data_IF_980519381823
#
_entry.id   IF_980519381823
#
_cell.length_a   1.000
_cell.length_b   1.000
_cell.length_c   1.000
_cell.angle_alpha   90.00
_cell.angle_beta   90.00
_cell.angle_gamma   90.00
#
_symmetry.space_group_name_H-M   'P 1'
#
loop_
_entity.id
_entity.type
_entity.pdbx_description
1 polymer ?
#
# COMPACT_ATOMS: atom_id res chain seq x y z
N UNK A 1 -21.46 54.78 -45.30
CA UNK A 1 -21.30 54.85 -43.65
C UNK A 1 -21.84 54.29 -42.64
N UNK A 2 -21.79 52.96 -42.47
CA UNK A 2 -22.81 51.90 -41.37
C UNK A 2 -21.92 51.49 -40.36
N UNK A 3 -22.16 52.15 -39.09
CA UNK A 3 -20.73 51.67 -38.59
C UNK A 3 -21.00 50.29 -37.62
N UNK A 4 -20.16 49.03 -37.23
CA UNK A 4 -20.13 48.06 -37.20
C UNK A 4 -19.98 48.16 -36.11
N UNK A 5 -21.06 47.13 -34.55
CA UNK A 5 -20.74 47.04 -33.60
C UNK A 5 -19.50 46.16 -32.95
N UNK A 6 -18.90 46.93 -32.24
CA UNK A 6 -17.56 45.93 -31.60
C UNK A 6 -17.89 45.39 -30.98
N UNK A 7 -17.91 44.08 -30.96
CA UNK A 7 -18.14 42.67 -30.16
C UNK A 7 -16.96 43.29 -28.73
N UNK A 8 -17.57 43.02 -27.79
CA UNK A 8 -16.91 43.25 -26.37
C UNK A 8 -16.26 41.83 -26.13
N UNK A 9 -14.75 41.29 -26.59
CA UNK A 9 -14.40 40.87 -25.51
C UNK A 9 -14.12 40.65 -23.83
N UNK A 10 -15.51 40.24 -23.32
CA UNK A 10 -15.27 39.78 -22.13
C UNK A 10 -14.19 38.63 -21.67
N UNK A 11 -12.97 39.13 -21.25
CA UNK A 11 -12.14 38.44 -21.23
C UNK A 11 -12.44 38.33 -19.75
N UNK A 12 -12.97 36.55 -19.34
CA UNK A 12 -13.40 36.23 -18.25
C UNK A 12 -11.44 35.70 -17.89
N UNK A 13 -10.76 36.59 -16.92
CA UNK A 13 -9.59 36.79 -16.46
C UNK A 13 -9.37 35.87 -15.25
N UNK A 14 -10.87 35.17 -14.78
CA UNK A 14 -10.57 34.00 -13.18
C UNK A 14 -10.89 33.20 -13.36
N UNK A 15 -10.27 32.49 -14.68
CA UNK A 15 -9.76 30.83 -14.31
C UNK A 15 -8.55 30.77 -13.62
N UNK A 16 -9.23 30.34 -12.41
CA UNK A 16 -8.35 29.69 -11.71
C UNK A 16 -6.47 29.63 -11.72
N UNK A 17 -5.85 30.00 -11.36
CA UNK A 17 -4.19 29.64 -11.48
C UNK A 17 -3.67 28.70 -10.32
N UNK A 18 -5.08 27.85 -9.62
CA UNK A 18 -4.73 26.82 -9.29
C UNK A 18 -3.40 26.32 -10.01
N UNK A 19 -2.51 26.28 -10.27
CA UNK A 19 -1.42 25.45 -10.12
C UNK A 19 -0.71 24.81 -8.93
N UNK A 20 -1.69 23.74 -8.92
CA UNK A 20 -1.07 23.04 -7.87
C UNK A 20 0.84 22.52 -8.10
N UNK A 21 1.63 23.37 -7.52
CA UNK A 21 3.19 22.96 -7.84
C UNK A 21 3.11 21.40 -7.84
N UNK A 22 4.03 20.73 -8.44
CA UNK A 22 4.67 19.83 -8.53
C UNK A 22 5.62 19.60 -7.22
N UNK A 23 5.35 18.20 -7.07
CA UNK A 23 5.57 17.95 -5.39
C UNK A 23 6.38 16.99 -5.75
N UNK A 24 8.10 16.66 -5.77
CA UNK A 24 8.83 16.12 -6.40
C UNK A 24 8.47 14.28 -4.94
N UNK A 25 8.31 13.51 -5.53
CA UNK A 25 8.52 11.85 -4.63
C UNK A 25 9.43 11.63 -3.84
N UNK A 26 9.06 11.23 -2.97
CA UNK A 26 10.35 10.79 -1.97
C UNK A 26 11.26 9.75 -2.39
N UNK A 27 11.06 9.11 -3.49
CA UNK A 27 11.73 7.90 -3.36
C UNK A 27 12.13 7.89 -5.21
N UNK A 28 12.86 9.19 -5.45
CA UNK A 28 13.59 9.39 -6.22
C UNK A 28 14.56 8.01 -7.03
N UNK A 29 15.21 7.49 -6.20
CA UNK A 29 16.18 6.08 -6.61
C UNK A 29 16.29 5.03 -5.69
N UNK A 30 15.48 4.31 -4.99
CA UNK A 30 15.98 3.46 -4.42
C UNK A 30 15.16 2.29 -4.74
N UNK A 31 14.15 2.36 -5.84
CA UNK A 31 13.68 0.78 -6.15
C UNK A 31 14.74 0.29 -6.65
N UNK A 32 14.73 -0.99 -6.22
CA UNK A 32 15.62 -2.43 -6.85
C UNK A 32 14.73 -2.72 -8.17
N UNK A 33 15.87 -2.66 -9.07
CA UNK A 33 15.17 -3.26 -10.26
C UNK A 33 14.94 -4.76 -10.22
N UNK A 34 13.61 -4.56 -10.29
CA UNK A 34 13.40 -6.41 -10.79
C UNK A 34 13.77 -6.87 -11.73
N UNK A 35 14.82 -8.43 -11.62
CA UNK A 35 15.28 -9.05 -12.58
C UNK A 35 14.44 -9.49 -13.58
N UNK A 36 14.03 -8.85 -14.53
CA UNK A 36 12.88 -9.85 -15.27
C UNK A 36 13.59 -11.00 -16.41
N UNK A 37 15.06 -11.04 -16.22
CA UNK A 37 15.64 -11.96 -17.02
C UNK A 37 15.53 -13.41 -15.79
N UNK A 38 15.73 -12.95 -14.91
CA UNK A 38 15.73 -14.30 -13.73
C UNK A 38 14.23 -14.53 -13.86
N UNK A 39 12.95 -13.90 -14.06
CA UNK A 39 11.67 -13.97 -14.15
C UNK A 39 11.06 -15.45 -15.60
N UNK A 40 12.16 -14.58 -16.76
CA UNK A 40 11.67 -15.37 -17.77
C UNK A 40 12.26 -17.01 -17.13
N UNK A 41 13.40 -16.85 -16.91
CA UNK A 41 15.04 -18.05 -16.84
C UNK A 41 13.59 -19.09 -15.20
N UNK A 42 12.61 -18.37 -14.18
CA UNK A 42 12.03 -18.85 -13.59
C UNK A 42 10.57 -19.84 -14.26
N UNK A 43 9.73 -19.06 -15.48
CA UNK A 43 9.30 -20.40 -16.66
C UNK A 43 9.78 -21.00 -16.73
N UNK A 44 11.29 -20.87 -18.06
CA UNK A 44 11.86 -21.80 -18.35
C UNK A 44 11.87 -23.18 -17.70
N UNK A 45 12.79 -23.37 -16.41
CA UNK A 45 12.88 -24.11 -15.27
C UNK A 45 11.54 -24.81 -15.24
N UNK A 46 10.58 -24.26 -14.75
CA UNK A 46 9.54 -24.92 -14.74
C UNK A 46 8.54 -25.33 -15.29
N UNK A 47 8.87 -24.79 -16.53
CA UNK A 47 8.64 -25.87 -17.79
C UNK A 47 9.25 -27.14 -18.05
N UNK A 48 10.40 -27.29 -17.55
CA UNK A 48 11.43 -28.14 -17.61
C UNK A 48 11.30 -29.33 -16.89
N UNK A 49 10.88 -28.93 -16.11
CA UNK A 49 10.50 -29.71 -14.84
C UNK A 49 11.15 -29.63 -13.56
N UNK A 50 12.33 -28.29 -13.86
CA UNK A 50 12.94 -28.05 -12.88
C UNK A 50 12.28 -26.72 -11.89
N UNK A 51 11.36 -27.64 -10.62
CA UNK A 51 10.82 -26.65 -9.94
C UNK A 51 11.34 -25.71 -8.89
N UNK A 52 12.56 -26.66 -8.50
CA UNK A 52 13.56 -26.12 -7.34
C UNK A 52 14.21 -24.91 -8.07
N UNK A 53 14.55 -24.57 -9.06
CA UNK A 53 15.53 -23.95 -9.58
C UNK A 53 14.68 -22.65 -10.10
N UNK A 54 13.29 -23.19 -10.43
CA UNK A 54 12.38 -21.89 -11.11
C UNK A 54 12.11 -21.36 -9.56
N UNK A 55 11.54 -21.66 -8.26
CA UNK A 55 11.90 -21.12 -7.49
C UNK A 55 12.75 -20.06 -6.91
N UNK A 56 14.19 -20.68 -7.29
CA UNK A 56 15.34 -20.10 -6.73
C UNK A 56 15.60 -18.91 -8.18
N UNK A 57 15.23 -18.96 -9.29
CA UNK A 57 15.06 -17.81 -9.99
C UNK A 57 14.11 -17.06 -9.58
N UNK A 58 12.85 -17.32 -9.02
CA UNK A 58 11.60 -16.35 -8.81
C UNK A 58 12.05 -15.41 -7.38
N UNK A 59 12.53 -16.14 -6.53
CA UNK A 59 13.62 -15.46 -5.52
C UNK A 59 14.37 -14.06 -6.07
N UNK A 60 15.41 -14.54 -6.84
CA UNK A 60 16.24 -14.14 -7.50
C UNK A 60 15.95 -12.93 -8.76
N UNK A 61 14.51 -13.04 -9.09
CA UNK A 61 13.93 -12.16 -9.74
C UNK A 61 13.50 -11.09 -8.54
N UNK A 62 12.55 -11.12 -7.61
CA UNK A 62 11.99 -10.69 -6.79
C UNK A 62 13.15 -9.20 -5.69
N UNK A 63 14.69 -10.03 -5.45
CA UNK A 63 15.58 -9.82 -5.32
C UNK A 63 17.00 -10.39 -5.04
N UNK A 64 17.72 -10.39 -5.86
CA UNK A 64 18.84 -11.05 -6.15
C UNK A 64 19.72 -11.32 -5.20
N UNK A 65 19.53 -10.61 -3.68
CA UNK A 65 20.45 -11.02 -2.59
C UNK A 65 19.33 -11.52 -1.81
N UNK A 66 18.21 -12.07 -1.94
CA UNK A 66 17.04 -12.79 -1.26
C UNK A 66 17.62 -14.24 -0.65
N UNK A 67 18.19 -14.70 -1.27
CA UNK A 67 18.66 -16.23 -1.20
C UNK A 67 20.21 -16.18 0.27
N UNK A 68 21.06 -15.02 -0.34
CA UNK A 68 22.11 -15.16 0.50
C UNK A 68 22.04 -14.85 2.14
N UNK A 69 21.01 -13.41 2.34
CA UNK A 69 20.82 -12.80 2.94
C UNK A 69 19.43 -13.24 3.99
N UNK A 70 18.67 -14.13 3.76
CA UNK A 70 17.51 -14.65 4.01
C UNK A 70 17.62 -15.98 3.94
N UNK A 71 18.30 -16.50 3.08
CA UNK A 71 17.89 -18.42 3.20
C UNK A 71 19.21 -18.82 4.14
N UNK A 72 18.72 -20.06 4.38
CA UNK A 72 19.77 -20.94 5.42
C UNK A 72 21.06 -21.59 4.42
N UNK A 73 22.02 -22.53 4.61
CA UNK A 73 22.91 -22.75 3.98
C UNK A 73 22.45 -23.73 2.95
N UNK A 74 21.76 -24.40 2.80
CA UNK A 74 20.81 -25.64 2.14
C UNK A 74 20.01 -25.23 0.93
N UNK A 75 19.52 -23.61 1.17
CA UNK A 75 18.39 -23.43 0.37
C UNK A 75 17.33 -23.69 0.74
N UNK A 76 17.06 -24.12 1.81
CA UNK A 76 15.39 -24.83 1.78
C UNK A 76 14.63 -24.15 2.62
N UNK A 77 15.40 -22.87 3.38
CA UNK A 77 14.46 -21.97 4.42
C UNK A 77 15.09 -20.82 4.41
N UNK A 78 13.80 -19.81 4.06
CA UNK A 78 13.85 -18.35 3.97
C UNK A 78 13.03 -17.54 5.07
N UNK A 79 13.83 -16.50 5.58
CA UNK A 79 13.16 -15.59 6.99
C UNK A 79 13.05 -14.45 6.21
N UNK A 80 11.91 -13.72 5.35
CA UNK A 80 12.26 -12.71 4.65
C UNK A 80 11.47 -11.59 5.34
N UNK A 81 12.07 -10.37 6.02
CA UNK A 81 10.51 -9.50 6.25
C UNK A 81 10.32 -8.54 5.74
N UNK A 82 9.23 -8.22 6.24
CA UNK A 82 8.18 -7.47 4.78
C UNK A 82 7.62 -6.52 5.29
N UNK A 83 7.45 -5.28 5.89
CA UNK A 83 6.72 -4.13 7.02
C UNK A 83 6.67 -5.09 8.18
N UNK A 84 5.38 -5.36 8.68
CA UNK A 84 4.92 -5.69 10.07
C UNK A 84 4.88 -7.01 10.27
N UNK A 85 5.23 -8.14 8.79
CA UNK A 85 5.27 -9.41 8.98
C UNK A 85 6.79 -10.24 8.12
N UNK A 86 6.61 -11.53 8.83
CA UNK A 86 8.08 -12.26 8.59
C UNK A 86 7.58 -13.30 7.92
N UNK A 87 8.05 -13.28 6.31
CA UNK A 87 7.69 -14.72 5.62
C UNK A 87 8.04 -15.57 5.81
N UNK A 88 7.76 -16.69 6.09
CA UNK A 88 8.49 -17.95 6.06
C UNK A 88 8.54 -19.14 5.29
N UNK A 89 9.49 -19.50 4.40
CA UNK A 89 9.15 -19.98 3.49
C UNK A 89 10.44 -21.40 3.61
N UNK A 90 9.46 -22.55 3.58
CA UNK A 90 10.62 -23.94 3.95
C UNK A 90 10.05 -24.95 2.42
N UNK A 91 11.00 -25.58 1.78
CA UNK A 91 10.82 -26.22 1.22
C UNK A 91 11.39 -28.07 1.91
N UNK A 92 10.46 -29.33 2.01
CA UNK A 92 10.57 -29.95 2.49
C UNK A 92 9.65 -31.02 1.77
N UNK A 93 10.30 -32.34 1.76
CA UNK A 93 8.90 -33.43 1.28
C UNK A 93 8.80 -33.30 -0.20
N UNK A 94 9.39 -32.48 -0.95
CA UNK A 94 9.11 -31.96 -2.22
C UNK A 94 7.57 -31.14 -2.18
N UNK A 95 7.82 -30.51 -0.83
CA UNK A 95 6.62 -29.28 -0.88
C UNK A 95 7.40 -28.12 -0.57
N UNK A 96 6.65 -27.31 -0.88
CA UNK A 96 6.51 -25.44 -0.80
C UNK A 96 5.68 -25.16 0.21
N UNK A 97 6.31 -24.59 1.56
CA UNK A 97 5.55 -24.23 2.17
C UNK A 97 5.73 -22.57 2.47
N UNK A 98 4.49 -21.79 2.94
CA UNK A 98 4.93 -20.16 2.80
C UNK A 98 4.37 -20.12 4.24
N UNK A 99 4.39 -19.56 5.38
CA UNK A 99 3.82 -18.79 6.23
C UNK A 99 4.19 -17.58 6.32
N UNK A 100 3.47 -16.64 7.29
CA UNK A 100 4.16 -15.36 7.71
C UNK A 100 2.76 -15.13 9.13
N UNK A 101 3.73 -14.97 9.89
CA UNK A 101 3.07 -14.56 11.31
C UNK A 101 2.25 -12.82 11.38
N UNK A 102 1.61 -13.10 11.36
CA UNK A 102 0.28 -11.71 11.47
C UNK A 102 0.55 -11.35 12.87
N UNK A 103 -0.24 -11.83 13.49
CA UNK A 103 -0.82 -10.55 15.25
C UNK A 103 -1.10 -11.62 16.19
N UNK A 104 -0.65 -12.08 16.92
CA UNK A 104 -1.39 -12.28 18.35
C UNK A 104 -2.58 -11.48 18.90
N UNK A 105 -3.52 -12.57 19.48
CA UNK A 105 -4.94 -12.07 19.23
C UNK A 105 -5.02 -11.53 20.87
N UNK A 106 -5.96 -10.47 21.04
CA UNK A 106 -5.95 -9.76 22.13
C UNK A 106 -6.83 -10.69 23.59
N UNK A 107 -6.96 -10.59 24.45
CA UNK A 107 -7.71 -10.81 25.22
C UNK A 107 -8.83 -10.52 25.29
N UNK A 108 -9.52 -9.64 25.23
CA UNK A 108 -10.63 -9.42 24.84
C UNK A 108 -11.23 -8.75 23.42
N UNK A 109 -12.49 -9.31 23.00
CA UNK A 109 -12.81 -8.54 21.78
C UNK A 109 -12.54 -9.59 20.81
N UNK A 110 -12.14 -10.56 20.76
CA UNK A 110 -11.26 -12.13 20.02
C UNK A 110 -12.63 -12.08 18.60
N UNK A 111 -13.67 -12.71 19.82
CA UNK A 111 -15.11 -12.99 18.50
C UNK A 111 -14.53 -11.97 17.32
N UNK A 112 -14.52 -10.37 17.70
CA UNK A 112 -15.33 -9.14 16.78
C UNK A 112 -13.90 -9.86 15.86
N UNK A 113 -12.86 -9.68 16.16
CA UNK A 113 -11.38 -10.09 15.38
C UNK A 113 -11.64 -10.99 14.31
N UNK A 114 -11.88 -11.86 15.07
CA UNK A 114 -11.81 -13.11 14.12
C UNK A 114 -13.04 -13.57 13.09
N UNK A 115 -14.10 -12.65 12.83
CA UNK A 115 -15.16 -12.02 12.64
C UNK A 115 -14.61 -11.54 10.90
N UNK A 116 -13.89 -10.21 11.38
CA UNK A 116 -13.13 -9.58 10.21
C UNK A 116 -11.99 -10.62 9.44
N UNK A 117 -11.13 -10.99 10.52
CA UNK A 117 -10.41 -12.55 9.47
C UNK A 117 -10.93 -13.24 8.66
N UNK A 118 -12.43 -13.48 9.34
CA UNK A 118 -12.92 -14.38 8.24
C UNK A 118 -13.46 -13.84 6.82
N UNK A 119 -13.50 -12.70 7.32
CA UNK A 119 -13.78 -11.91 6.25
C UNK A 119 -13.04 -11.46 5.27
N UNK A 120 -11.85 -11.12 5.48
CA UNK A 120 -10.24 -11.45 4.79
C UNK A 120 -9.64 -12.61 4.13
N UNK A 121 -10.16 -13.70 5.08
CA UNK A 121 -10.02 -14.65 4.51
C UNK A 121 -10.94 -15.00 2.62
N UNK A 122 -11.89 -14.71 2.76
CA UNK A 122 -13.19 -14.76 1.81
C UNK A 122 -12.53 -13.67 0.62
N UNK A 123 -12.63 -12.00 1.34
CA UNK A 123 -12.94 -11.27 0.01
C UNK A 123 -11.28 -10.50 -0.08
N UNK A 124 -10.02 -11.02 0.62
CA UNK A 124 -9.05 -10.42 0.14
C UNK A 124 -7.67 -11.48 0.34
N UNK A 125 -7.87 -12.62 0.64
CA UNK A 125 -7.15 -13.54 0.77
C UNK A 125 -7.23 -14.77 -0.60
N UNK A 126 -6.86 -14.59 -1.72
CA UNK A 126 -7.25 -15.70 -3.22
C UNK A 126 -6.93 -17.19 -2.60
N UNK A 127 -5.47 -17.52 -2.19
CA UNK A 127 -5.29 -18.71 -1.96
C UNK A 127 -4.52 -19.42 -0.83
N UNK A 128 -3.81 -17.90 0.14
CA UNK A 128 -3.31 -17.94 1.47
C UNK A 128 -4.53 -18.12 2.36
N UNK A 129 -4.26 -18.68 3.71
CA UNK A 129 -5.35 -18.53 4.43
C UNK A 129 -5.16 -18.19 6.09
N UNK A 130 -5.75 -17.55 6.59
CA UNK A 130 -5.38 -17.15 7.95
C UNK A 130 -6.02 -18.45 8.53
N UNK A 131 -4.60 -19.24 9.59
CA UNK A 131 -5.24 -20.31 10.68
C UNK A 131 -4.72 -19.45 11.67
N UNK A 132 -5.17 -19.66 12.51
CA UNK A 132 -5.34 -19.83 14.26
C UNK A 132 -4.30 -21.16 15.08
N UNK A 133 -3.53 -20.44 15.60
CA UNK A 133 -2.53 -21.37 16.32
C UNK A 133 -2.87 -20.88 17.68
N UNK A 134 -2.99 -21.52 18.34
CA UNK A 134 -3.30 -20.66 20.25
C UNK A 134 -4.02 -19.75 19.91
N UNK A 135 -2.96 -18.44 20.74
CA UNK A 135 -3.28 -17.09 20.37
C UNK A 135 -2.34 -16.56 19.34
N UNK A 136 -2.45 -17.20 18.49
CA UNK A 136 -1.28 -16.45 17.01
C UNK A 136 -2.54 -16.44 15.73
N UNK A 137 -2.21 -16.06 15.19
CA UNK A 137 -2.56 -15.91 13.77
C UNK A 137 -1.51 -15.68 12.55
N UNK A 138 -1.50 -16.87 12.13
CA UNK A 138 -0.95 -16.36 10.93
C UNK A 138 -1.34 -16.75 9.36
N UNK A 139 -0.81 -16.39 8.31
CA UNK A 139 -1.49 -16.68 6.77
C UNK A 139 -0.35 -17.47 6.37
N UNK A 140 -1.47 -18.63 5.68
CA UNK A 140 -0.60 -19.96 5.39
C UNK A 140 -1.38 -20.25 4.12
N UNK A 141 0.06 -21.14 3.45
CA UNK A 141 0.03 -22.02 1.63
C UNK A 141 0.97 -22.88 1.60
N UNK A 142 0.35 -23.70 1.12
CA UNK A 142 1.26 -24.87 1.44
C UNK A 142 0.83 -25.31 -0.67
N UNK A 143 1.86 -25.98 -1.42
CA UNK A 143 1.32 -26.72 -2.36
C UNK A 143 3.11 -28.01 -3.06
N UNK A 144 2.90 -28.71 -3.36
CA UNK A 144 3.72 -29.38 -4.39
C UNK A 144 4.80 -28.71 -4.97
N UNK A 145 6.09 -29.07 -4.85
CA UNK A 145 7.11 -28.37 -5.78
C UNK A 145 6.58 -28.10 -7.33
N UNK A 146 5.90 -29.01 -8.02
CA UNK A 146 5.34 -29.23 -9.09
C UNK A 146 4.08 -28.57 -9.43
N UNK A 147 3.38 -28.37 -8.51
CA UNK A 147 2.54 -26.91 -8.22
C UNK A 147 2.57 -25.64 -7.95
N UNK A 148 4.27 -24.91 -8.32
CA UNK A 148 4.81 -23.74 -7.65
C UNK A 148 5.09 -23.11 -8.55
N UNK A 149 4.10 -22.80 -9.74
CA UNK A 149 4.46 -22.16 -11.02
C UNK A 149 4.76 -20.75 -10.65
N UNK A 150 5.59 -19.93 -11.36
CA UNK A 150 6.37 -18.56 -10.61
C UNK A 150 5.32 -17.50 -10.18
N UNK A 151 4.52 -17.58 -11.83
CA UNK A 151 3.07 -16.63 -11.40
C UNK A 151 2.01 -16.57 -10.43
N UNK A 152 2.08 -17.99 -10.12
CA UNK A 152 1.39 -18.31 -8.81
C UNK A 152 2.13 -18.15 -7.26
N UNK A 153 3.37 -18.34 -7.39
CA UNK A 153 4.04 -18.20 -6.14
C UNK A 153 4.17 -16.68 -6.02
N UNK A 154 4.46 -15.71 -6.96
CA UNK A 154 4.84 -14.52 -6.65
C UNK A 154 3.61 -13.83 -6.54
N UNK A 155 1.97 -14.36 -6.94
CA UNK A 155 0.83 -13.41 -6.34
C UNK A 155 0.48 -13.58 -5.03
N UNK A 156 0.81 -15.01 -4.63
CA UNK A 156 0.66 -15.70 -3.36
C UNK A 156 1.34 -14.89 -2.27
N UNK A 157 3.14 -14.51 -2.92
CA UNK A 157 3.96 -13.92 -2.00
C UNK A 157 3.13 -12.63 -1.70
N UNK A 158 2.98 -11.78 -2.59
CA UNK A 158 2.04 -10.25 -2.79
C UNK A 158 1.11 -10.33 -2.21
N UNK A 159 -0.31 -11.34 -1.84
CA UNK A 159 -1.28 -11.12 -1.55
C UNK A 159 -0.73 -11.08 -0.02
N UNK A 160 -0.14 -12.61 0.44
CA UNK A 160 0.24 -12.35 1.84
C UNK A 160 0.81 -10.69 2.65
N UNK A 161 1.82 -10.52 1.84
CA UNK A 161 2.53 -9.47 2.27
C UNK A 161 2.02 -8.08 1.85
N UNK A 162 0.60 -8.03 0.89
CA UNK A 162 0.03 -6.71 0.79
C UNK A 162 -1.39 -6.58 2.32
N UNK A 163 -1.72 -8.05 2.07
CA UNK A 163 -2.72 -8.22 3.33
C UNK A 163 -2.12 -8.35 5.17
N UNK A 164 -1.25 -8.38 5.12
CA UNK A 164 -0.49 -8.42 6.26
C UNK A 164 -0.28 -6.56 6.66
N UNK A 165 0.57 -6.39 6.05
CA UNK A 165 0.93 -5.00 5.99
C UNK A 165 0.11 -3.95 6.15
N UNK A 166 -1.09 -4.46 5.37
CA UNK A 166 -2.20 -3.09 5.18
C UNK A 166 -2.96 -3.28 5.95
N UNK A 167 -3.41 -4.73 7.00
CA UNK A 167 -4.37 -4.64 8.25
C UNK A 167 -3.53 -4.89 9.63
N UNK A 168 -2.63 -5.16 9.81
CA UNK A 168 -1.58 -5.10 11.41
C UNK A 168 -2.16 -3.85 11.95
N UNK A 169 -1.90 -2.96 11.67
CA UNK A 169 -2.30 -1.78 12.08
C UNK A 169 -3.49 -0.93 12.65
N UNK A 170 -4.50 -1.57 11.63
CA UNK A 170 -5.88 -1.30 12.33
C UNK A 170 -6.70 -2.47 12.93
N UNK A 171 -5.52 -3.64 13.12
CA UNK A 171 -6.25 -4.95 14.02
C UNK A 171 -5.87 -4.56 15.86
N UNK A 172 -4.39 -3.98 15.32
CA UNK A 172 -3.90 -3.31 16.87
C UNK A 172 -4.53 -1.90 17.19
N UNK A 173 -5.31 -1.43 16.54
CA UNK A 173 -6.05 -0.13 17.25
C UNK A 173 -6.53 -0.05 17.35
N UNK A 174 -8.11 -1.30 16.66
CA UNK A 174 -9.21 -1.53 16.96
C UNK A 174 -9.35 -2.82 17.96
N UNK A 175 -8.73 -3.75 17.73
CA UNK A 175 -9.13 -4.74 19.01
C UNK A 175 -7.82 -5.21 19.63
N UNK A 176 -6.67 -4.33 19.68
CA UNK A 176 -5.89 -4.40 20.89
C UNK A 176 -4.98 -5.66 20.64
N UNK A 177 -4.85 -5.79 19.16
CA UNK A 177 -4.18 -7.09 19.10
C UNK A 177 -2.27 -6.57 19.31
N UNK A 178 -1.55 -7.40 19.27
CA UNK A 178 -0.29 -7.00 19.20
C UNK A 178 0.77 -7.91 18.00
N UNK A 179 1.68 -7.25 17.49
CA UNK A 179 2.21 -7.98 16.35
C UNK A 179 2.90 -9.08 16.61
N UNK A 180 3.08 -9.64 15.87
CA UNK A 180 3.89 -11.28 16.23
C UNK A 180 5.66 -10.94 15.75
N UNK A 181 5.78 -9.77 15.09
CA UNK A 181 6.59 -9.14 14.35
C UNK A 181 6.66 -7.74 14.72
N UNK A 182 7.82 -6.96 14.83
CA UNK A 182 8.00 -5.42 14.94
C UNK A 182 8.88 -4.96 13.72
N UNK A 183 8.46 -4.54 12.95
CA UNK A 183 9.01 -3.78 11.74
C UNK A 183 10.56 -3.22 12.13
N UNK A 184 11.28 -3.53 11.45
CA UNK A 184 12.78 -2.44 11.80
C UNK A 184 12.54 -1.26 10.62
N UNK A 185 12.29 -0.05 10.89
CA UNK A 185 11.59 0.96 9.78
C UNK A 185 13.13 1.94 10.24
N UNK A 186 13.92 2.04 9.42
CA UNK A 186 14.26 3.27 8.77
C UNK A 186 13.93 4.58 8.89
N UNK A 187 13.17 5.64 9.65
CA UNK A 187 12.52 6.51 9.49
C UNK A 187 13.40 7.58 8.35
N UNK A 188 12.00 8.14 7.47
CA UNK A 188 13.29 8.99 6.61
C UNK A 188 14.12 10.11 7.44
N UNK A 189 14.88 11.08 6.67
CA UNK A 189 15.65 12.17 7.24
C UNK A 189 15.10 13.15 7.32
N UNK A 190 14.78 14.13 8.86
CA UNK A 190 14.36 15.28 9.27
C UNK A 190 14.06 16.15 8.26
N UNK A 191 14.80 16.32 7.14
CA UNK A 191 14.37 17.30 6.42
C UNK A 191 13.02 17.15 5.68
N UNK A 192 13.54 15.63 5.09
CA UNK A 192 12.54 15.04 4.20
C UNK A 192 11.14 14.82 4.97
N UNK A 193 11.14 14.26 6.16
CA UNK A 193 9.79 14.10 6.91
C UNK A 193 8.83 15.73 6.89
N UNK A 194 10.12 16.51 7.34
CA UNK A 194 9.60 18.11 7.68
C UNK A 194 8.93 18.82 5.90
N UNK A 195 9.66 18.20 5.06
CA UNK A 195 9.43 18.74 3.70
C UNK A 195 7.87 17.83 3.20
N UNK A 196 7.43 16.71 3.80
CA UNK A 196 6.60 15.77 3.51
C UNK A 196 5.32 16.69 4.00
N UNK A 197 5.68 16.84 5.06
CA UNK A 197 4.34 17.16 5.91
C UNK A 197 4.14 18.54 5.49
N UNK A 198 4.88 19.56 5.34
CA UNK A 198 4.20 20.67 4.74
C UNK A 198 4.10 20.42 3.83
N UNK A 199 4.29 19.86 2.32
CA UNK A 199 3.67 19.45 1.24
C UNK A 199 2.14 18.76 1.69
N UNK A 200 1.78 18.03 2.45
CA UNK A 200 0.69 17.60 2.93
C UNK A 200 -0.19 18.90 3.52
N UNK A 201 0.14 18.92 3.62
CA UNK A 201 -0.70 20.78 4.70
C UNK A 201 -1.33 21.77 3.80
N UNK A 202 -0.08 21.99 2.86
CA UNK A 202 -0.11 22.68 1.82
C UNK A 202 -1.28 21.94 0.59
N UNK A 203 -1.37 21.30 0.51
CA UNK A 203 -2.26 20.37 -0.64
C UNK A 203 -3.35 20.59 0.14
N UNK A 204 -3.83 20.36 1.12
CA UNK A 204 -4.91 20.07 1.78
C UNK A 204 -5.40 21.45 2.10
N UNK A 205 -4.90 22.08 2.49
CA UNK A 205 -5.46 23.57 2.65
C UNK A 205 -6.14 24.61 0.94
N UNK A 206 -5.03 24.34 -0.10
CA UNK A 206 -5.47 24.75 -1.19
C UNK A 206 -6.68 24.06 -2.17
N UNK A 207 -7.03 22.68 -1.57
CA UNK A 207 -8.07 21.71 -2.18
C UNK A 207 -8.77 22.08 -1.28
N UNK A 208 -9.02 22.34 0.21
CA UNK A 208 -10.23 22.75 0.57
C UNK A 208 -10.77 24.11 0.13
N UNK A 209 -9.84 24.90 0.04
CA UNK A 209 -10.06 26.80 -0.36
C UNK A 209 -10.75 26.47 -1.56
N UNK A 210 -10.10 25.70 -2.51
CA UNK A 210 -11.01 25.18 -3.93
C UNK A 210 -12.47 24.92 -3.56
N UNK A 211 -12.50 23.84 -2.67
CA UNK A 211 -14.21 23.49 -2.94
C UNK A 211 -14.65 23.94 -2.27
N UNK A 212 -14.33 25.23 -1.20
CA UNK A 212 -15.34 25.78 -0.69
C UNK A 212 -15.55 27.19 -1.61
N UNK A 213 -15.34 27.06 -2.59
CA UNK A 213 -15.35 28.33 -3.34
C UNK A 213 -16.62 27.28 -4.94
N UNK A 214 -16.10 26.10 -4.91
CA UNK A 214 -16.79 25.29 -5.93
C UNK A 214 -18.42 25.23 -4.96
N UNK A 215 -17.94 24.47 -4.02
CA UNK A 215 -19.36 24.15 -2.83
C UNK A 215 -20.49 25.76 -3.15
N UNK A 216 -20.01 27.18 -3.38
CA UNK A 216 -20.70 28.15 -3.34
C UNK A 216 -21.53 28.18 -4.85
N UNK A 217 -21.21 28.02 -5.66
CA UNK A 217 -21.82 27.47 -6.79
C UNK A 217 -22.42 26.58 -7.22
N UNK A 218 -22.16 25.80 -5.94
CA UNK A 218 -23.02 24.20 -6.22
C UNK A 218 -22.65 22.92 -7.44
N UNK A 219 -20.92 23.62 -7.37
CA UNK A 219 -20.37 22.58 -8.47
C UNK A 219 -19.65 21.70 -7.76
N UNK A 220 -20.42 20.36 -7.25
CA UNK A 220 -19.89 19.25 -6.36
C UNK A 220 -19.10 18.41 -7.33
N UNK A 221 -19.59 18.45 -9.11
CA UNK A 221 -18.03 18.04 -9.66
C UNK A 221 -17.13 18.04 -9.17
N UNK A 222 -16.70 19.34 -9.53
CA UNK A 222 -15.28 20.01 -9.26
C UNK A 222 -14.83 19.58 -8.16
N UNK A 223 -15.66 20.10 -7.14
CA UNK A 223 -15.44 19.38 -5.53
C UNK A 223 -14.90 18.12 -5.89
N UNK A 224 -15.43 17.37 -5.78
CA UNK A 224 -15.11 15.52 -5.81
C UNK A 224 -13.26 15.58 -6.78
N UNK A 225 -13.45 15.99 -8.17
CA UNK A 225 -12.21 16.08 -9.24
C UNK A 225 -11.11 16.44 -8.12
N UNK A 226 -11.42 17.81 -7.58
CA UNK A 226 -9.74 18.48 -6.83
C UNK A 226 -9.46 17.40 -5.51
N UNK A 227 -10.54 16.97 -4.93
CA UNK A 227 -10.41 16.22 -3.85
C UNK A 227 -9.44 14.82 -4.18
N UNK A 228 -10.08 14.28 -5.17
CA UNK A 228 -9.93 12.88 -5.68
C UNK A 228 -7.87 12.90 -6.21
N UNK A 229 -8.14 14.26 -6.96
CA UNK A 229 -6.75 14.44 -7.31
C UNK A 229 -5.88 14.84 -5.93
N UNK A 230 -6.49 15.45 -5.00
CA UNK A 230 -5.58 15.47 -4.23
C UNK A 230 -5.05 14.26 -2.99
N UNK A 231 -6.16 13.65 -3.18
CA UNK A 231 -5.84 12.50 -2.51
C UNK A 231 -4.48 11.55 -3.45
N UNK A 232 -4.52 11.31 -4.09
CA UNK A 232 -3.82 10.57 -5.23
C UNK A 232 -2.28 11.66 -5.23
N UNK A 233 -2.13 12.68 -4.95
CA UNK A 233 -1.08 13.71 -5.28
C UNK A 233 -0.38 13.29 -3.75
N UNK A 234 -1.27 13.36 -2.46
CA UNK A 234 -0.66 12.89 -1.38
C UNK A 234 0.19 11.59 -1.32
N UNK A 235 -0.56 10.67 -1.69
CA UNK A 235 -0.33 9.11 -1.84
C UNK A 235 1.06 9.08 -2.48
N UNK A 236 1.15 9.66 -3.62
CA UNK A 236 2.18 9.95 -4.97
C UNK A 236 3.51 10.69 -3.90
N UNK A 237 3.55 11.47 -3.60
CA UNK A 237 5.11 12.47 -3.20
C UNK A 237 5.04 11.86 -1.62
N UNK A 238 4.12 11.93 -0.65
CA UNK A 238 4.53 11.32 0.56
C UNK A 238 4.95 9.87 0.74
N UNK A 239 4.13 9.04 -0.04
CA UNK A 239 4.86 7.67 -0.28
C UNK A 239 4.50 7.18 1.18
N UNK A 240 3.27 7.61 1.94
CA UNK A 240 3.44 6.88 3.38
C UNK A 240 3.09 5.55 3.33
N UNK A 241 3.03 5.23 4.42
CA UNK A 241 3.01 3.54 5.27
C UNK A 241 2.27 2.98 6.23
N UNK A 242 1.72 2.08 6.56
CA UNK A 242 1.16 1.76 7.98
C UNK A 242 -0.32 2.39 7.67
N UNK A 243 -0.86 2.91 8.77
CA UNK A 243 -2.12 3.35 9.19
C UNK A 243 -2.42 4.43 7.67
N UNK A 244 -1.28 4.95 8.36
CA UNK A 244 -1.87 6.93 6.76
C UNK A 244 -2.05 6.39 5.70
N UNK A 245 -1.06 5.43 5.32
CA UNK A 245 -1.25 4.78 3.69
C UNK A 245 -2.66 4.27 4.04
N UNK A 246 -2.67 2.81 4.59
CA UNK A 246 -4.64 2.20 4.50
C UNK A 246 -5.86 3.72 4.99
N UNK A 247 -5.27 4.63 5.45
CA UNK A 247 -6.82 5.99 5.47
C UNK A 247 -6.42 6.39 4.09
N UNK A 248 -5.73 7.26 3.62
CA UNK A 248 -5.73 7.34 2.49
C UNK A 248 -6.20 6.11 1.38
N UNK A 249 -6.10 5.24 1.36
CA UNK A 249 -6.30 4.27 0.41
C UNK A 249 -8.00 4.17 0.28
N UNK A 250 -8.49 3.94 1.56
CA UNK A 250 -9.71 3.97 1.82
C UNK A 250 -10.19 5.15 1.84
N UNK A 251 -9.88 6.31 2.03
CA UNK A 251 -10.42 7.75 1.39
C UNK A 251 -10.68 7.42 -0.33
N UNK A 252 -9.56 7.11 -0.73
CA UNK A 252 -9.42 7.53 -2.15
C UNK A 252 -10.64 5.82 -2.67
N UNK A 253 -11.12 4.59 -2.15
CA UNK A 253 -11.98 3.92 -2.17
C UNK A 253 -13.16 4.53 -1.91
N UNK A 254 -13.71 5.58 -0.93
CA UNK A 254 -14.42 5.48 -0.73
C UNK A 254 -15.27 6.94 -1.50
N UNK A 255 -14.39 7.72 -2.61
CA UNK A 255 -14.59 8.76 -3.63
C UNK A 255 -15.36 8.25 -4.38
N UNK A 256 -14.65 6.81 -4.65
CA UNK A 256 -15.52 6.00 -6.16
C UNK A 256 -16.77 5.44 -5.27
N UNK A 257 -17.44 5.11 -4.57
CA UNK A 257 -18.82 4.26 -4.02
C UNK A 257 -19.94 5.21 -5.05
N UNK A 258 -20.90 4.45 -5.30
CA UNK A 258 -22.14 4.62 -5.68
C UNK A 258 -22.91 5.63 -4.34
N UNK A 259 -22.74 6.92 -4.10
CA UNK A 259 -23.43 7.84 -3.41
C UNK A 259 -23.43 8.75 -3.60
N UNK A 260 -24.49 9.69 -3.73
CA UNK A 260 -24.49 11.43 -3.93
C UNK A 260 -23.27 12.22 -4.00
N UNK A 261 -23.15 12.84 -5.38
CA UNK A 261 -21.38 13.12 -5.33
C UNK A 261 -21.37 14.56 -4.29
N UNK A 262 -22.60 14.97 -3.66
CA UNK A 262 -22.15 16.17 -2.19
C UNK A 262 -22.23 15.18 -0.97
N UNK A 263 -22.47 14.14 -1.07
CA UNK A 263 -21.76 12.87 0.15
C UNK A 263 -20.49 12.54 -0.28
N UNK A 264 -20.21 11.88 -1.00
CA UNK A 264 -18.90 12.15 -1.17
C UNK A 264 -17.91 12.76 -0.89
N UNK A 265 -18.03 14.16 -1.64
CA UNK A 265 -17.43 15.17 -0.93
C UNK A 265 -16.96 15.99 0.33
N UNK A 266 -18.07 15.48 1.06
CA UNK A 266 -18.35 15.73 2.51
C UNK A 266 -17.23 14.58 3.26
N UNK A 267 -17.38 13.31 2.65
CA UNK A 267 -16.11 12.26 3.33
C UNK A 267 -14.73 12.95 2.73
N UNK A 268 -14.81 13.05 1.81
CA UNK A 268 -13.27 13.54 1.19
C UNK A 268 -12.65 14.75 1.74
N UNK A 269 -13.63 16.04 2.41
CA UNK A 269 -13.13 17.04 3.21
C UNK A 269 -12.67 16.43 4.28
N UNK A 270 -13.49 15.97 5.31
CA UNK A 270 -13.64 15.70 6.69
C UNK A 270 -11.79 14.86 6.84
N UNK A 271 -11.91 13.90 5.69
CA UNK A 271 -11.04 13.38 5.37
C UNK A 271 -8.96 14.30 5.64
N UNK A 272 -9.16 15.34 4.47
CA UNK A 272 -8.24 16.38 4.48
C UNK A 272 -8.31 17.22 5.75
N UNK A 273 -9.48 17.54 6.21
CA UNK A 273 -9.07 18.39 7.57
C UNK A 273 -8.62 17.41 8.84
N UNK A 274 -8.66 16.32 8.66
CA UNK A 274 -7.95 15.27 9.62
C UNK A 274 -6.52 15.28 9.58
N UNK A 275 -6.27 15.36 7.97
CA UNK A 275 -4.82 15.43 7.50
C UNK A 275 -4.28 16.78 7.83
N UNK A 276 -5.22 17.36 7.77
CA UNK A 276 -4.29 19.07 8.07
C UNK A 276 -4.18 19.11 9.89
N UNK A 277 -5.18 18.50 10.52
CA UNK A 277 -5.22 18.80 12.12
C UNK A 277 -4.16 17.58 12.31
N UNK A 278 -3.75 16.46 11.84
CA UNK A 278 -3.00 15.80 12.38
C UNK A 278 -1.34 16.10 12.65
N UNK A 279 -0.78 16.03 13.73
CA UNK A 279 0.28 16.23 14.48
C UNK A 279 1.25 15.65 13.69
N UNK A 280 2.56 16.63 13.46
CA UNK A 280 3.96 16.18 13.24
C UNK A 280 4.51 14.87 13.60
N UNK A 281 4.21 14.47 14.84
CA UNK A 281 5.05 13.37 15.33
C UNK A 281 4.00 12.19 14.81
N UNK A 282 3.13 12.34 14.71
CA UNK A 282 2.09 11.21 14.05
C UNK A 282 1.89 10.86 13.00
N UNK A 283 2.10 11.78 11.52
CA UNK A 283 2.53 11.67 10.46
C UNK A 283 3.72 11.03 10.09
N UNK A 284 4.69 11.59 10.85
CA UNK A 284 6.08 10.92 10.56
C UNK A 284 6.29 9.38 11.22
N UNK A 285 5.73 8.86 11.83
CA UNK A 285 5.57 7.43 12.08
C UNK A 285 5.19 6.49 11.15
N UNK A 286 4.79 6.81 9.84
CA UNK A 286 3.94 7.03 8.70
C UNK A 286 4.83 6.91 7.22
N UNK A 287 6.06 7.83 7.60
CA UNK A 287 7.03 8.49 6.67
C UNK A 287 8.17 7.49 6.70
N UNK A 288 8.47 6.62 6.20
CA UNK A 288 9.62 5.48 5.96
C UNK A 288 9.58 4.85 4.49
N UNK A 289 10.91 4.99 4.18
CA UNK A 289 11.19 4.34 2.84
C UNK A 289 10.97 2.84 3.45
N UNK A 290 10.23 2.09 2.15
CA UNK A 290 9.85 0.45 2.26
C UNK A 290 11.34 0.08 1.89
N UNK A 291 11.95 -1.01 3.06
CA UNK A 291 13.50 -1.25 3.18
C UNK A 291 12.86 -2.25 1.35
N UNK A 292 13.83 -2.02 0.54
CA UNK A 292 13.72 -3.15 -0.24
C UNK A 292 14.06 -4.57 -0.15
N UNK A 293 13.97 -4.90 1.29
CA UNK A 293 14.29 -6.47 1.51
C UNK A 293 12.74 -6.42 1.37
N UNK A 294 11.80 -5.65 0.89
CA UNK A 294 10.65 -5.98 0.55
C UNK A 294 10.29 -6.82 -0.55
N UNK A 295 9.27 -7.80 -0.49
CA UNK A 295 8.81 -8.05 -1.50
C UNK A 295 7.53 -7.26 -2.58
N UNK A 296 7.92 -6.07 -2.87
CA UNK A 296 7.70 -4.72 -3.42
C UNK A 296 7.36 -5.44 -4.61
N UNK A 297 6.32 -5.57 -5.35
CA UNK A 297 6.05 -6.13 -6.29
C UNK A 297 5.74 -4.69 -6.96
N UNK A 298 5.97 -4.52 -8.02
CA UNK A 298 5.63 -3.27 -8.78
C UNK A 298 4.10 -3.18 -9.42
N UNK A 299 3.95 -2.48 -8.55
CA UNK A 299 2.21 -1.95 -8.74
C UNK A 299 1.99 -2.00 -10.06
N UNK A 300 1.38 -2.52 -11.19
CA UNK A 300 1.00 -2.37 -12.21
C UNK A 300 -0.01 -1.63 -12.32
#
# INVERSE_FOLDING_TARGET
MTDAPTTGHCHNENYMKTTHPFVAPVLGSTQSKVNMEAYEQAIDQYNEGNYLGAFYQLLDHLNPEFRTKYGNANGTEFHIPHGSILVHIRIADDRLHISADFLILPEKGRVAMLRQVADLNINRLMLPRFRKEDDRLMMEYACPLSQSHPHKLYFILRNICHVGDRYDDEFCTKFGAQRSYEPQVTPYPEEEVTRIYEAVRQTCRETLDAVKEYETERKYGYSWNVIDIALYKIAYFAHPQGQLLNDLDKAVDDMDKELPVAELVAKGKAFLERLLAMPREEMARDLYPVSYTHLTLPTI
#
